data_IF_565455900217
#
_entry.id   IF_565455900217
#
_cell.length_a   1.000
_cell.length_b   1.000
_cell.length_c   1.000
_cell.angle_alpha   90.00
_cell.angle_beta   90.00
_cell.angle_gamma   90.00
#
_symmetry.space_group_name_H-M   'P 1'
#
loop_
_entity.id
_entity.type
_entity.pdbx_description
1 polymer ?
#
# COMPACT_ATOMS: atom_id res chain seq x y z
N UNK A 1 25.49 -49.66 5.13
CA UNK A 1 24.79 -48.99 4.22
C UNK A 1 23.21 -48.24 4.97
N UNK A 2 23.68 -47.01 4.79
CA UNK A 2 22.20 -46.69 5.20
C UNK A 2 21.57 -45.90 3.90
N UNK A 3 20.53 -46.17 3.31
CA UNK A 3 20.03 -45.24 2.65
C UNK A 3 19.18 -44.48 3.15
N UNK A 4 20.43 -43.14 2.98
CA UNK A 4 19.55 -41.73 3.20
C UNK A 4 18.10 -41.26 2.65
N UNK A 5 17.39 -41.71 3.23
CA UNK A 5 16.11 -40.88 2.34
C UNK A 5 16.52 -39.26 2.45
N UNK A 6 17.31 -38.47 1.86
CA UNK A 6 16.96 -37.15 1.96
C UNK A 6 15.46 -36.81 1.50
N UNK A 7 14.80 -36.57 1.96
CA UNK A 7 13.52 -36.21 1.77
C UNK A 7 13.83 -34.28 2.00
N UNK A 8 14.38 -34.10 0.56
CA UNK A 8 14.88 -32.43 0.71
C UNK A 8 12.84 -32.63 0.56
N UNK A 9 12.59 -31.67 1.55
CA UNK A 9 11.66 -30.96 1.67
C UNK A 9 11.23 -30.25 0.88
N UNK A 10 10.81 -30.33 -0.39
CA UNK A 10 10.20 -29.44 -1.19
C UNK A 10 10.18 -27.78 -1.02
N UNK A 11 10.86 -27.05 -1.18
CA UNK A 11 10.52 -25.77 -1.02
C UNK A 11 9.06 -24.93 -1.32
N UNK A 12 8.70 -25.07 -0.17
CA UNK A 12 7.43 -24.12 -0.20
C UNK A 12 7.45 -23.45 1.55
N UNK A 13 8.60 -22.20 0.77
CA UNK A 13 8.68 -20.89 1.75
C UNK A 13 6.96 -20.43 0.84
N UNK A 14 6.14 -20.66 0.17
CA UNK A 14 4.81 -20.02 -0.19
C UNK A 14 4.36 -19.13 0.60
N UNK A 15 4.42 -17.79 0.48
CA UNK A 15 3.65 -16.94 2.18
C UNK A 15 3.11 -17.98 2.30
N UNK A 16 3.11 -17.87 4.02
CA UNK A 16 2.20 -18.16 4.94
C UNK A 16 1.83 -16.65 5.10
N UNK A 17 0.34 -16.88 5.13
CA UNK A 17 -0.58 -15.67 5.18
C UNK A 17 -1.28 -16.59 6.56
N UNK A 18 -2.09 -15.45 7.67
CA UNK A 18 -2.33 -14.12 7.40
C UNK A 18 -0.97 -13.82 7.92
N UNK A 19 0.00 -12.68 7.94
CA UNK A 19 0.71 -11.83 8.23
C UNK A 19 0.65 -10.48 9.10
N UNK A 20 0.81 -10.72 10.01
CA UNK A 20 -0.03 -9.48 10.91
C UNK A 20 1.54 -8.76 11.18
N UNK A 21 1.77 -6.92 11.11
CA UNK A 21 2.26 -6.30 10.99
C UNK A 21 1.18 -4.80 12.13
N UNK A 22 1.82 -4.51 12.71
CA UNK A 22 1.19 -3.06 13.26
C UNK A 22 2.38 -2.00 13.09
N UNK A 23 1.13 -0.80 12.47
CA UNK A 23 1.64 0.80 12.08
C UNK A 23 1.12 1.42 13.01
N UNK A 24 2.00 2.48 12.79
CA UNK A 24 1.81 3.74 13.52
C UNK A 24 1.06 4.45 12.52
N UNK A 25 0.12 5.47 13.39
CA UNK A 25 -0.42 6.81 13.00
C UNK A 25 0.18 7.70 12.86
N UNK A 26 1.07 8.37 11.83
CA UNK A 26 1.76 9.67 12.03
C UNK A 26 1.14 10.80 11.37
N UNK A 27 1.02 12.05 11.72
CA UNK A 27 1.27 13.19 10.88
C UNK A 27 1.65 13.62 9.72
N UNK A 28 0.73 14.24 9.26
CA UNK A 28 1.24 14.62 7.79
C UNK A 28 0.90 15.48 7.15
N UNK A 29 1.12 16.65 6.40
CA UNK A 29 0.44 17.80 6.38
C UNK A 29 -0.20 17.68 5.35
N UNK A 30 -1.39 18.25 5.01
CA UNK A 30 -2.06 17.80 3.51
C UNK A 30 -1.46 18.84 2.84
N UNK A 31 -1.74 18.80 1.47
CA UNK A 31 -1.12 19.77 0.41
C UNK A 31 -2.01 20.69 0.33
N UNK A 32 -1.71 21.79 1.14
CA UNK A 32 -2.15 23.66 0.74
C UNK A 32 -2.77 23.76 -0.64
N UNK A 33 -3.63 23.66 -1.24
CA UNK A 33 -3.32 24.49 -2.77
C UNK A 33 -2.83 26.30 -2.40
N UNK A 34 -1.61 26.56 -2.55
CA UNK A 34 -0.77 27.32 -2.58
C UNK A 34 -1.31 28.60 -3.66
N UNK A 35 -2.43 29.33 -3.31
CA UNK A 35 -2.99 30.84 -3.59
C UNK A 35 -2.19 32.08 -2.82
N UNK A 36 -1.11 32.04 -2.90
CA UNK A 36 -0.60 33.26 -2.89
C UNK A 36 0.64 34.14 -3.58
N UNK A 37 -0.12 34.34 -4.48
CA UNK A 37 1.36 35.43 -5.48
C UNK A 37 1.57 36.93 -5.22
N UNK A 38 1.55 36.66 -3.52
CA UNK A 38 2.38 38.41 -3.56
C UNK A 38 3.93 38.76 -3.17
N UNK A 39 4.16 39.87 -3.03
CA UNK A 39 5.99 40.32 -2.93
C UNK A 39 5.88 40.44 -1.30
N UNK A 40 6.22 39.64 -1.28
CA UNK A 40 6.40 39.60 0.47
C UNK A 40 6.58 38.29 1.65
N UNK A 41 6.76 38.36 2.72
CA UNK A 41 6.41 37.08 3.63
C UNK A 41 5.32 36.80 4.03
N UNK A 42 4.95 35.60 2.99
CA UNK A 42 3.32 34.80 3.35
C UNK A 42 3.56 33.35 4.36
N UNK A 43 2.62 33.86 5.20
CA UNK A 43 2.31 32.91 6.35
C UNK A 43 1.19 32.00 5.33
N UNK A 44 1.44 30.72 5.33
CA UNK A 44 0.44 29.80 4.83
C UNK A 44 -0.32 29.18 5.98
N UNK A 45 -1.36 28.82 6.05
CA UNK A 45 -1.95 28.01 7.01
C UNK A 45 -1.34 26.46 6.67
N UNK A 46 -0.70 25.39 7.60
CA UNK A 46 -0.52 24.04 7.40
C UNK A 46 -1.54 23.34 8.03
N UNK A 47 -2.18 22.90 7.16
CA UNK A 47 -3.26 21.45 7.58
C UNK A 47 -2.63 20.16 8.20
N UNK A 48 -2.64 19.74 9.49
CA UNK A 48 -2.10 18.41 10.01
C UNK A 48 -3.16 17.25 9.75
N UNK A 49 -2.92 16.57 8.85
CA UNK A 49 -3.67 15.08 8.94
C UNK A 49 -3.04 14.03 9.26
N UNK A 50 -3.77 12.45 9.78
CA UNK A 50 -3.49 11.69 10.03
C UNK A 50 -2.73 11.02 8.96
N UNK A 51 -1.68 10.31 9.05
CA UNK A 51 -1.49 9.05 7.56
C UNK A 51 -0.98 7.53 8.06
N UNK A 52 -1.06 6.76 7.50
CA UNK A 52 -0.75 5.67 7.55
C UNK A 52 0.29 5.16 6.55
N UNK A 53 1.91 4.77 6.54
CA UNK A 53 2.81 4.72 5.83
C UNK A 53 2.68 2.91 5.60
N UNK A 54 2.61 3.01 4.38
CA UNK A 54 2.79 1.40 3.91
C UNK A 54 3.94 0.80 3.33
N UNK A 55 5.01 0.09 3.91
CA UNK A 55 6.10 -0.27 2.89
C UNK A 55 6.95 -1.60 2.69
N UNK A 56 7.16 -2.10 2.36
CA UNK A 56 8.28 -3.46 2.28
C UNK A 56 7.70 -4.06 1.23
N UNK A 57 8.81 -5.18 0.96
CA UNK A 57 9.09 -5.99 0.03
C UNK A 57 7.83 -7.44 0.09
N UNK A 58 7.05 -7.15 1.27
CA UNK A 58 5.30 -7.95 1.39
C UNK A 58 4.39 -7.30 0.88
N UNK A 59 4.55 -6.05 0.44
CA UNK A 59 3.22 -5.43 0.02
C UNK A 59 3.03 -5.69 -1.83
N UNK A 60 4.18 -6.12 -2.43
CA UNK A 60 4.51 -6.50 -3.76
C UNK A 60 4.37 -8.33 -3.76
N UNK A 61 4.68 -8.73 -2.72
CA UNK A 61 4.00 -10.28 -2.85
C UNK A 61 2.82 -10.62 -2.21
N UNK A 62 1.78 -9.62 -1.35
CA UNK A 62 0.96 -9.58 -1.22
C UNK A 62 -0.39 -8.91 -2.71
N UNK A 63 0.86 -8.66 -3.55
CA UNK A 63 -0.09 -8.56 -5.17
C UNK A 63 -0.58 -7.09 -5.35
N UNK A 64 0.07 -6.40 -4.51
CA UNK A 64 -0.38 -4.41 -4.42
C UNK A 64 1.06 -4.38 -5.06
N UNK A 65 1.05 -3.84 -6.83
CA UNK A 65 1.82 -3.73 -7.57
C UNK A 65 1.94 -1.94 -7.28
N UNK A 66 3.40 -1.23 -7.93
CA UNK A 66 3.57 0.22 -7.90
C UNK A 66 2.92 0.39 -9.15
N UNK A 67 2.32 1.60 -8.63
CA UNK A 67 1.31 2.09 -10.00
C UNK A 67 -0.10 1.47 -9.64
N UNK A 68 -0.83 0.40 -8.98
CA UNK A 68 -2.02 0.24 -9.59
C UNK A 68 -2.61 0.91 -8.24
N UNK A 69 -3.76 1.11 -8.64
CA UNK A 69 -5.21 1.67 -7.72
C UNK A 69 -5.52 0.95 -6.58
N UNK A 70 -5.68 0.63 -5.64
CA UNK A 70 -6.40 0.48 -4.21
C UNK A 70 -7.39 1.09 -3.87
N UNK A 71 -8.63 -0.13 -3.93
CA UNK A 71 -10.04 0.29 -3.56
C UNK A 71 -9.61 0.59 -1.70
N UNK A 72 -10.07 1.26 -0.83
CA UNK A 72 -9.96 1.41 0.63
C UNK A 72 -11.70 1.37 0.82
N UNK A 73 -11.96 0.31 1.66
CA UNK A 73 -13.06 0.02 2.43
C UNK A 73 -12.85 1.04 3.67
N UNK A 74 -13.39 1.75 4.54
CA UNK A 74 -13.71 2.59 5.33
C UNK A 74 -14.82 1.97 6.35
N UNK A 75 -14.87 1.39 7.64
CA UNK A 75 -15.67 0.95 8.57
C UNK A 75 -15.23 1.55 9.67
N UNK A 76 -16.24 2.21 10.94
CA UNK A 76 -15.21 2.34 11.85
C UNK A 76 -14.63 1.31 12.90
N UNK A 77 -13.01 1.74 12.98
CA UNK A 77 -12.19 1.16 13.31
C UNK A 77 -11.18 -0.03 12.74
N UNK A 78 -11.72 0.00 11.49
CA UNK A 78 -11.39 -0.96 10.18
C UNK A 78 -11.06 -0.38 9.24
N UNK A 79 -9.97 -0.44 8.39
CA UNK A 79 -9.62 -0.06 6.85
C UNK A 79 -9.63 -1.08 6.10
N UNK A 80 -10.01 -1.77 4.97
CA UNK A 80 -9.77 -2.48 4.34
C UNK A 80 -9.37 -2.39 3.07
N UNK A 81 -7.89 -2.66 2.92
CA UNK A 81 -7.34 -2.30 1.59
C UNK A 81 -6.91 -3.80 0.86
N UNK A 82 -7.53 -3.67 -0.76
CA UNK A 82 -7.43 -4.16 -1.71
C UNK A 82 -7.15 -3.65 -2.89
N UNK A 83 -6.36 -4.41 -3.93
CA UNK A 83 -5.75 -4.53 -4.92
C UNK A 83 -6.72 -4.10 -6.49
N UNK A 84 -6.92 -3.22 -6.64
CA UNK A 84 -7.82 -2.93 -7.85
C UNK A 84 -7.18 -3.70 -9.24
N UNK A 85 -8.04 -4.62 -9.81
CA UNK A 85 -7.45 -5.95 -10.84
C UNK A 85 -7.38 -4.21 -11.64
N UNK A 86 -6.08 -4.51 -12.76
CA UNK A 86 -5.98 -3.27 -14.01
C UNK A 86 -7.11 -3.32 -14.73
N UNK A 87 -8.01 -2.39 -14.99
CA UNK A 87 -8.64 -2.87 -16.49
C UNK A 87 -8.35 -2.70 -17.52
N UNK A 88 -8.50 -4.05 -17.61
CA UNK A 88 -8.63 -4.60 -19.41
C UNK A 88 -9.66 -3.82 -20.03
N UNK A 89 -9.92 -2.59 -19.95
CA UNK A 89 -10.78 -1.70 -20.73
C UNK A 89 -10.33 -2.78 -22.30
N UNK A 90 -10.83 -3.33 -22.48
CA UNK A 90 -11.35 -3.72 -24.50
C UNK A 90 -11.45 -2.92 -25.12
N UNK A 91 -10.65 -1.94 -25.64
CA UNK A 91 -11.08 -0.79 -27.09
C UNK A 91 -11.76 -1.91 -27.86
N UNK A 92 -12.95 -1.99 -27.79
CA UNK A 92 -13.36 -2.62 -28.96
C UNK A 92 -14.02 -1.31 -29.44
N UNK A 93 -13.08 -0.80 -30.51
CA UNK A 93 -13.57 -0.12 -31.76
C UNK A 93 -14.27 -0.55 -32.77
N UNK A 94 -14.95 -0.75 -32.95
CA UNK A 94 -15.95 -0.98 -34.26
C UNK A 94 -15.71 -0.19 -35.56
#
# INVERSE_FOLDING_TARGET
MADYHHMSEFNSAKGKYPIYRRLTVLETTRESSSKTRGIGINYVPVHVEPCVVLRGKWLRLAGFAIGQKVLAVVNQGEISLTPQPADVSRTSKE
#
